data_IF_808164374732
#
_entry.id   IF_808164374732
#
_cell.length_a   1.000
_cell.length_b   1.000
_cell.length_c   1.000
_cell.angle_alpha   90.00
_cell.angle_beta   90.00
_cell.angle_gamma   90.00
#
_symmetry.space_group_name_H-M   'P 1'
#
loop_
_entity.id
_entity.type
_entity.pdbx_description
1 polymer ?
#
# COMPACT_ATOMS: atom_id res chain seq x y z
N UNK A 1 -19.37 9.62 -11.26
CA UNK A 1 -18.57 8.55 -10.92
C UNK A 1 -17.72 8.07 -12.00
N UNK A 2 -16.64 7.80 -11.61
CA UNK A 2 -15.64 6.70 -12.09
C UNK A 2 -15.37 6.15 -12.13
N UNK A 3 -15.37 5.20 -12.85
CA UNK A 3 -15.09 3.62 -12.94
C UNK A 3 -14.07 3.12 -12.22
N UNK A 4 -14.09 2.04 -11.24
CA UNK A 4 -12.99 1.49 -10.71
C UNK A 4 -11.30 1.22 -12.03
N UNK A 5 -10.47 1.87 -11.95
CA UNK A 5 -9.56 1.42 -12.60
C UNK A 5 -8.71 0.82 -11.63
N UNK A 6 -8.25 -0.85 -12.20
CA UNK A 6 -7.23 -1.72 -11.34
C UNK A 6 -6.16 -1.30 -10.96
N UNK A 7 -5.22 -0.36 -11.68
CA UNK A 7 -4.14 0.60 -11.48
C UNK A 7 -4.23 1.65 -11.88
N UNK A 8 -3.21 2.50 -11.53
CA UNK A 8 -2.76 3.70 -11.69
C UNK A 8 -1.44 3.29 -12.39
N UNK A 9 -0.77 4.38 -13.38
CA UNK A 9 0.54 4.05 -14.08
C UNK A 9 0.79 4.75 -14.46
N UNK A 10 2.53 5.54 -14.00
CA UNK A 10 3.13 6.44 -14.89
C UNK A 10 3.01 6.77 -16.57
N UNK A 11 2.63 7.87 -17.25
CA UNK A 11 2.71 7.76 -18.87
C UNK A 11 4.14 8.73 -18.81
N UNK A 12 4.47 9.66 -17.95
CA UNK A 12 5.71 10.18 -17.99
C UNK A 12 6.66 10.07 -16.62
N UNK A 13 7.94 10.33 -16.76
CA UNK A 13 8.92 10.15 -15.65
C UNK A 13 8.38 10.85 -14.56
N UNK A 14 8.49 10.56 -13.30
CA UNK A 14 7.76 11.03 -12.04
C UNK A 14 9.15 10.83 -11.41
N UNK A 15 9.92 12.20 -11.16
CA UNK A 15 10.82 12.63 -10.19
C UNK A 15 10.74 11.99 -8.76
N UNK A 16 12.27 11.45 -8.11
CA UNK A 16 12.29 10.92 -7.15
C UNK A 16 12.23 12.20 -6.68
N UNK A 17 11.42 11.97 -4.65
CA UNK A 17 11.13 13.07 -3.68
C UNK A 17 9.64 13.89 -4.03
N UNK A 18 8.88 13.55 -5.41
CA UNK A 18 7.45 14.34 -6.01
C UNK A 18 6.62 14.14 -4.53
N UNK A 19 5.88 14.79 -3.85
CA UNK A 19 5.02 14.90 -3.36
C UNK A 19 3.46 14.89 -3.61
N UNK A 20 2.81 14.01 -3.23
CA UNK A 20 1.03 13.73 -3.34
C UNK A 20 0.59 13.54 -2.07
N UNK A 21 -0.64 14.82 -2.25
CA UNK A 21 -1.29 15.09 -1.06
C UNK A 21 -1.77 16.17 -0.66
N UNK A 22 -2.44 16.57 0.68
CA UNK A 22 -2.78 15.66 1.49
C UNK A 22 -3.95 14.76 1.17
N UNK A 23 -3.30 12.89 1.87
CA UNK A 23 -4.53 12.27 0.62
C UNK A 23 -5.74 12.32 1.51
N UNK A 24 -7.09 12.72 1.50
CA UNK A 24 -8.25 12.97 1.80
C UNK A 24 -8.63 11.67 2.71
N UNK A 25 -9.52 12.07 3.63
CA UNK A 25 -9.95 10.52 4.33
C UNK A 25 -9.60 9.99 5.58
N UNK A 26 -10.21 9.45 6.08
CA UNK A 26 -9.69 8.35 6.94
C UNK A 26 -8.23 7.67 5.90
N UNK A 27 -7.65 7.30 6.64
CA UNK A 27 -6.12 6.86 6.36
C UNK A 27 -6.03 5.04 6.56
N UNK A 28 -6.47 4.25 5.85
CA UNK A 28 -6.35 2.66 6.04
C UNK A 28 -5.46 1.98 4.94
N UNK A 29 -4.25 2.09 4.62
CA UNK A 29 -3.63 2.10 3.68
C UNK A 29 -3.61 -0.06 3.78
N UNK A 30 -3.34 -0.70 2.93
CA UNK A 30 -3.23 -2.51 3.70
C UNK A 30 -4.42 -2.75 3.97
N UNK A 31 -5.53 -2.31 4.65
CA UNK A 31 -6.81 -3.01 4.92
C UNK A 31 -7.54 -4.22 4.31
N UNK A 32 -7.01 -3.84 2.68
CA UNK A 32 -7.74 -4.72 1.90
C UNK A 32 -6.79 -5.47 0.72
N UNK A 33 -5.59 -5.54 1.33
CA UNK A 33 -4.74 -5.82 0.53
C UNK A 33 -4.61 -7.61 0.98
N UNK A 34 -4.38 -8.48 -0.22
CA UNK A 34 -4.19 -10.20 0.16
C UNK A 34 -2.93 -9.99 -1.14
N UNK A 35 -2.81 -11.36 -1.14
CA UNK A 35 -1.75 -11.34 -2.12
C UNK A 35 -2.90 -12.23 -3.70
N UNK A 36 -3.69 -12.60 -3.69
CA UNK A 36 -4.30 -12.66 -4.85
C UNK A 36 -4.29 -11.27 -5.43
N UNK A 37 -3.33 -11.29 -6.72
CA UNK A 37 -4.04 -10.10 -7.60
C UNK A 37 -5.28 -10.67 -7.65
N UNK A 38 -6.10 -9.72 -7.83
CA UNK A 38 -7.89 -9.85 -7.92
C UNK A 38 -7.76 -10.69 -9.61
N UNK A 39 -8.28 -11.88 -9.23
CA UNK A 39 -8.69 -12.64 -10.54
C UNK A 39 -9.61 -11.44 -11.14
N UNK A 40 -9.04 -10.71 -12.28
CA UNK A 40 -9.48 -10.33 -13.50
C UNK A 40 -10.92 -10.94 -13.85
N UNK A 41 -11.86 -10.34 -14.10
CA UNK A 41 -13.65 -10.96 -13.75
C UNK A 41 -13.20 -12.12 -14.70
N UNK A 42 -13.56 -12.91 -13.88
CA UNK A 42 -14.08 -14.56 -14.04
C UNK A 42 -14.90 -14.34 -14.12
N UNK A 43 -15.72 -13.94 -15.65
CA UNK A 43 -17.27 -14.52 -16.27
C UNK A 43 -17.34 -13.83 -17.70
N UNK A 44 -16.86 -14.16 -18.64
CA UNK A 44 -17.06 -14.34 -20.02
C UNK A 44 -17.25 -12.81 -20.39
N UNK A 45 -16.41 -12.10 -20.38
CA UNK A 45 -16.50 -10.68 -21.46
C UNK A 45 -15.16 -10.50 -22.44
N UNK A 46 -15.16 -10.58 -23.54
CA UNK A 46 -14.49 -10.49 -24.77
C UNK A 46 -12.97 -10.26 -24.54
N UNK A 47 -12.28 -11.18 -24.78
CA UNK A 47 -10.97 -11.03 -25.26
C UNK A 47 -10.64 -9.67 -26.16
N UNK A 48 -9.44 -8.85 -25.80
CA UNK A 48 -9.26 -7.79 -26.54
C UNK A 48 -9.18 -6.71 -25.48
N UNK A 49 -10.22 -6.45 -24.31
CA UNK A 49 -9.94 -5.34 -23.35
C UNK A 49 -9.39 -5.18 -22.27
N UNK A 50 -8.19 -4.15 -22.99
CA UNK A 50 -7.25 -4.36 -21.56
C UNK A 50 -7.69 -3.82 -20.83
N UNK A 51 -7.71 -3.95 -19.54
CA UNK A 51 -7.83 -3.03 -18.43
C UNK A 51 -7.81 -2.14 -18.18
N UNK A 52 -9.09 -1.20 -17.36
CA UNK A 52 -9.07 0.30 -17.63
C UNK A 52 -7.98 0.84 -16.13
N UNK A 53 -6.53 0.82 -17.29
CA UNK A 53 -5.35 1.57 -16.48
C UNK A 53 -5.48 2.97 -16.69
N UNK A 54 -5.29 3.56 -15.16
CA UNK A 54 -5.54 5.26 -15.25
C UNK A 54 -3.91 5.57 -15.14
N UNK A 55 -3.91 6.72 -16.30
CA UNK A 55 -2.49 7.39 -16.31
C UNK A 55 -2.47 8.65 -16.03
N UNK A 56 -1.30 8.53 -15.57
CA UNK A 56 -0.97 10.32 -15.37
C UNK A 56 0.18 10.51 -15.68
N UNK A 57 0.13 11.94 -15.38
CA UNK A 57 1.29 12.39 -16.46
C UNK A 57 1.65 13.96 -15.12
N UNK A 58 3.06 14.11 -15.60
CA UNK A 58 4.07 15.50 -15.76
C UNK A 58 3.53 16.37 -16.22
N UNK A 59 2.99 17.09 -15.42
CA UNK A 59 2.51 18.78 -16.38
C UNK A 59 3.39 20.06 -15.28
N UNK A 60 4.07 21.06 -15.53
CA UNK A 60 4.31 22.17 -14.77
C UNK A 60 4.88 21.69 -13.45
N UNK A 61 5.38 20.37 -12.95
CA UNK A 61 5.76 20.07 -11.47
C UNK A 61 4.86 19.47 -10.91
N UNK A 62 3.47 19.33 -11.75
CA UNK A 62 1.77 18.27 -11.31
C UNK A 62 1.58 17.33 -11.71
N UNK A 63 1.19 16.52 -10.84
CA UNK A 63 0.67 15.14 -11.48
C UNK A 63 -0.38 14.87 -11.99
N UNK A 64 -1.07 15.01 -13.27
CA UNK A 64 -2.19 15.16 -13.84
C UNK A 64 -2.89 14.02 -14.14
N UNK A 65 -4.03 13.40 -14.48
CA UNK A 65 -4.96 12.36 -15.37
C UNK A 65 -4.58 12.86 -16.82
N UNK A 66 -5.23 12.23 -17.63
CA UNK A 66 -5.54 12.37 -18.98
C UNK A 66 -6.26 13.91 -19.21
N UNK A 67 -7.46 13.97 -18.13
CA UNK A 67 -8.25 14.93 -18.37
C UNK A 67 -7.74 16.36 -17.23
N UNK A 68 -6.82 16.26 -17.02
CA UNK A 68 -6.22 17.31 -16.50
C UNK A 68 -6.47 17.67 -14.97
N UNK A 69 -6.93 16.27 -14.04
CA UNK A 69 -7.39 16.73 -13.07
C UNK A 69 -6.08 16.79 -12.18
N UNK A 70 -6.29 17.30 -11.26
CA UNK A 70 -5.30 17.36 -9.77
C UNK A 70 -5.20 15.59 -9.11
N UNK A 71 -3.79 15.55 -8.65
CA UNK A 71 -3.60 14.06 -8.21
C UNK A 71 -4.86 13.70 -6.95
N UNK A 72 -5.41 14.95 -6.17
CA UNK A 72 -6.34 14.69 -4.74
C UNK A 72 -7.44 13.95 -5.11
N UNK A 73 -7.72 14.08 -6.96
CA UNK A 73 -9.01 13.56 -6.96
C UNK A 73 -8.85 11.91 -7.12
N UNK A 74 -7.64 11.21 -7.38
CA UNK A 74 -7.01 10.32 -8.12
C UNK A 74 -6.25 9.60 -7.03
N UNK A 75 -5.69 10.26 -6.54
CA UNK A 75 -4.73 9.68 -5.47
C UNK A 75 -5.18 8.28 -4.37
N UNK A 76 -6.57 8.46 -4.21
CA UNK A 76 -7.21 7.48 -3.06
C UNK A 76 -7.46 6.00 -4.20
N UNK A 77 -6.73 6.01 -5.52
CA UNK A 77 -7.06 4.70 -6.52
C UNK A 77 -5.75 4.24 -6.43
N UNK A 78 -4.78 5.15 -5.70
CA UNK A 78 -3.13 4.13 -6.08
C UNK A 78 -3.42 2.98 -5.04
N UNK A 79 -2.98 1.81 -5.37
CA UNK A 79 -3.08 0.12 -4.62
C UNK A 79 -1.64 0.55 -3.83
N UNK A 80 -1.96 -0.51 -2.59
CA UNK A 80 -1.00 -0.85 -1.51
C UNK A 80 -0.13 -1.52 -2.26
N UNK A 81 1.57 -1.31 -2.13
CA UNK A 81 2.47 -2.46 -2.34
C UNK A 81 2.43 -3.43 -1.64
N UNK A 82 2.56 -4.69 -2.24
CA UNK A 82 2.45 -6.24 -1.53
C UNK A 82 4.27 -6.51 -1.44
N UNK A 83 5.05 -5.59 -1.94
CA UNK A 83 6.54 -5.74 -1.69
C UNK A 83 7.50 -4.63 -1.88
N UNK A 84 8.52 -4.30 -1.45
CA UNK A 84 9.57 -3.40 -1.47
C UNK A 84 9.79 -3.56 -3.33
N UNK A 85 9.70 -4.42 -4.34
CA UNK A 85 10.35 -4.35 -5.37
C UNK A 85 9.12 -3.65 -6.30
N UNK A 86 7.54 -3.57 -5.97
CA UNK A 86 6.54 -3.06 -6.83
C UNK A 86 6.34 -1.68 -5.81
N UNK A 87 6.76 -1.52 -4.69
CA UNK A 87 6.40 0.05 -4.38
C UNK A 87 7.45 1.12 -4.81
N UNK A 88 6.57 2.14 -5.49
CA UNK A 88 7.60 3.24 -6.38
C UNK A 88 7.11 4.29 -5.05
N UNK A 89 6.22 4.51 -4.12
CA UNK A 89 5.99 5.44 -3.24
C UNK A 89 5.80 4.64 -1.82
N UNK A 90 6.37 5.79 -0.99
CA UNK A 90 5.87 6.04 0.19
C UNK A 90 4.70 6.79 0.88
N UNK A 91 3.79 6.01 2.04
CA UNK A 91 3.24 7.34 2.99
C UNK A 91 4.16 8.11 3.77
N UNK A 92 3.96 8.99 4.21
CA UNK A 92 4.93 9.73 4.81
C UNK A 92 3.59 11.00 5.74
N UNK A 93 4.16 11.38 7.02
CA UNK A 93 3.18 12.23 7.63
C UNK A 93 3.80 13.30 7.58
N UNK A 94 3.53 14.85 7.78
CA UNK A 94 4.04 15.91 8.61
C UNK A 94 3.94 15.96 10.05
N UNK A 95 4.71 16.26 10.49
CA UNK A 95 4.39 16.68 11.78
C UNK A 95 4.90 18.02 12.29
N UNK A 96 4.24 19.30 12.73
CA UNK A 96 2.79 18.56 13.67
C UNK A 96 1.27 18.78 12.18
N UNK A 97 0.64 18.14 12.64
CA UNK A 97 -0.18 18.15 11.72
C UNK A 97 -1.45 16.40 11.35
N UNK A 98 -0.11 15.39 11.49
CA UNK A 98 -0.86 14.28 11.01
C UNK A 98 -1.23 13.56 9.39
N UNK A 99 -1.16 14.37 8.61
CA UNK A 99 -1.80 14.85 7.18
C UNK A 99 -0.77 14.37 6.28
N UNK A 100 -1.24 12.89 5.70
CA UNK A 100 -0.71 11.61 4.75
C UNK A 100 -0.19 12.48 3.57
N UNK A 101 0.84 11.91 2.81
CA UNK A 101 1.27 12.57 1.98
C UNK A 101 2.07 11.11 0.67
N UNK A 102 1.72 10.61 -0.54
CA UNK A 102 2.36 10.28 -0.88
C UNK A 102 3.53 11.18 -1.54
N UNK A 103 5.01 9.85 -1.27
CA UNK A 103 6.37 10.56 -1.66
C UNK A 103 7.01 9.31 -2.41
N UNK A 104 7.53 9.77 -3.97
CA UNK A 104 8.01 9.17 -4.46
C UNK A 104 9.33 8.89 -3.94
N UNK A 105 9.75 7.50 -4.23
CA UNK A 105 10.92 6.70 -3.47
C UNK A 105 11.95 6.76 -4.36
N UNK A 106 11.60 6.87 -5.33
CA UNK A 106 12.80 6.98 -6.92
C UNK A 106 11.92 7.46 -7.62
N UNK A 107 12.50 7.72 -9.16
CA UNK A 107 12.46 8.19 -10.31
C UNK A 107 11.55 6.82 -10.63
N UNK A 108 10.31 7.34 -11.56
CA UNK A 108 9.06 6.43 -11.76
C UNK A 108 8.97 6.52 -13.36
N UNK A 109 9.27 5.71 -13.67
CA UNK A 109 9.60 5.66 -15.62
C UNK A 109 8.45 5.45 -16.29
N UNK A 110 8.22 5.69 -16.99
CA UNK A 110 6.70 5.63 -17.91
C UNK A 110 6.83 4.51 -18.42
N UNK A 111 4.84 3.88 -17.54
CA UNK A 111 4.76 2.33 -17.70
C UNK A 111 4.47 1.68 -16.19
N UNK A 112 5.61 2.16 -15.55
CA UNK A 112 5.75 1.69 -14.18
C UNK A 112 4.61 1.91 -13.19
N UNK A 113 3.81 1.37 -12.33
CA UNK A 113 2.60 1.20 -11.30
C UNK A 113 3.05 2.12 -10.20
N UNK A 114 2.09 3.04 -10.13
CA UNK A 114 2.29 3.81 -8.99
C UNK A 114 1.65 2.90 -7.80
N UNK A 115 2.39 2.46 -6.53
CA UNK A 115 2.02 1.29 -5.40
C UNK A 115 2.50 2.38 -4.44
N UNK A 116 1.98 1.89 -3.16
CA UNK A 116 2.22 3.05 -2.19
C UNK A 116 2.25 2.14 -0.64
N UNK A 117 3.69 1.96 -0.07
CA UNK A 117 3.24 1.50 1.37
C UNK A 117 3.93 2.51 2.16
N UNK A 118 3.67 2.12 3.63
CA UNK A 118 3.94 2.96 4.98
C UNK A 118 5.64 3.76 5.09
N UNK A 119 5.94 4.52 5.18
CA UNK A 119 7.43 4.88 5.28
C UNK A 119 7.22 3.76 6.29
N UNK A 120 8.80 3.96 6.86
CA UNK A 120 9.49 3.77 8.52
C UNK A 120 8.81 4.10 9.67
N UNK A 121 8.64 6.07 9.60
CA UNK A 121 8.56 6.74 10.46
C UNK A 121 6.80 5.90 10.66
N UNK A 122 6.14 6.32 9.68
CA UNK A 122 4.63 6.30 10.03
C UNK A 122 4.03 4.45 9.73
N UNK A 123 4.88 3.79 9.50
CA UNK A 123 4.60 2.69 10.05
C UNK A 123 4.74 2.05 11.47
N UNK A 124 5.84 2.60 11.87
CA UNK A 124 5.95 2.58 13.93
C UNK A 124 4.81 3.55 14.55
N UNK A 125 4.38 4.72 13.90
CA UNK A 125 3.13 5.24 14.67
C UNK A 125 2.30 5.02 14.31
N UNK A 126 1.91 3.76 13.49
CA UNK A 126 0.23 3.01 13.17
C UNK A 126 0.76 1.62 13.87
N UNK A 127 2.03 1.08 14.54
CA UNK A 127 1.76 -0.36 14.71
C UNK A 127 1.69 -1.17 13.83
N UNK A 128 2.62 -0.58 12.47
CA UNK A 128 2.68 -1.66 11.78
C UNK A 128 4.27 -2.56 11.45
N UNK A 129 4.12 -4.36 11.74
CA UNK A 129 5.61 -4.39 11.94
C UNK A 129 6.58 -4.30 10.80
N UNK A 130 7.18 -4.04 11.35
CA UNK A 130 8.58 -3.50 10.10
C UNK A 130 9.43 -4.77 9.73
N UNK A 131 9.41 -5.27 10.56
CA UNK A 131 9.94 -6.71 10.10
C UNK A 131 9.86 -8.04 10.08
N UNK A 132 8.58 -8.34 9.08
CA UNK A 132 7.84 -9.49 8.85
C UNK A 132 8.50 -10.27 7.66
N UNK A 133 9.42 -10.83 7.60
CA UNK A 133 9.72 -11.50 6.87
C UNK A 133 9.38 -13.24 7.09
N UNK A 134 8.88 -14.12 5.86
CA UNK A 134 8.20 -14.90 5.62
C UNK A 134 8.77 -16.15 5.17
N UNK A 135 10.52 -15.94 6.06
CA UNK A 135 11.25 -17.26 6.01
C UNK A 135 11.34 -17.98 7.46
N UNK A 136 10.62 -19.09 7.37
CA UNK A 136 11.04 -19.86 8.21
C UNK A 136 12.70 -20.49 8.29
N UNK A 137 13.49 -19.40 9.41
CA UNK A 137 15.02 -19.77 9.85
C UNK A 137 15.30 -18.93 10.96
N UNK A 138 16.18 -19.25 12.05
CA UNK A 138 16.58 -18.65 12.85
C UNK A 138 15.79 -18.21 14.18
N UNK A 139 15.25 -19.21 15.06
CA UNK A 139 15.67 -18.82 16.90
C UNK A 139 16.49 -17.63 16.93
N UNK A 140 15.20 -16.80 17.46
CA UNK A 140 15.09 -15.62 18.39
C UNK A 140 14.08 -15.29 19.49
N UNK A 141 14.67 -15.21 20.50
CA UNK A 141 13.34 -14.77 21.54
C UNK A 141 12.42 -13.43 21.58
N UNK A 142 12.63 -12.68 20.54
CA UNK A 142 11.65 -11.77 20.08
C UNK A 142 10.57 -11.85 19.51
N UNK A 143 10.61 -13.03 18.84
CA UNK A 143 9.69 -13.31 17.43
C UNK A 143 8.54 -13.88 17.70
N UNK A 144 8.70 -14.23 18.98
CA UNK A 144 6.92 -15.51 19.56
C UNK A 144 5.85 -14.49 19.51
N UNK A 145 5.29 -13.45 19.06
CA UNK A 145 4.54 -12.83 18.49
C UNK A 145 3.77 -13.04 16.62
N UNK A 146 5.12 -13.00 16.34
CA UNK A 146 4.64 -12.99 14.65
C UNK A 146 4.54 -14.43 13.92
N UNK A 147 5.36 -15.38 14.81
CA UNK A 147 5.43 -16.72 14.56
C UNK A 147 4.26 -17.24 14.77
N UNK A 148 3.51 -16.66 15.66
CA UNK A 148 2.06 -17.90 16.17
C UNK A 148 1.16 -17.03 14.86
N UNK A 149 0.84 -16.52 14.11
CA UNK A 149 -0.41 -16.11 12.91
C UNK A 149 0.32 -17.28 11.97
N UNK A 150 1.75 -17.06 11.71
CA UNK A 150 1.87 -18.39 10.43
C UNK A 150 2.44 -19.63 11.09
N UNK A 151 2.04 -19.86 12.28
CA UNK A 151 2.03 -21.63 12.77
C UNK A 151 0.62 -21.91 13.01
N UNK A 152 -0.17 -21.40 14.06
CA UNK A 152 -1.69 -21.66 14.55
C UNK A 152 -2.66 -21.89 14.25
N UNK A 153 -3.37 -21.35 13.17
CA UNK A 153 -4.16 -21.00 12.62
C UNK A 153 -4.33 -20.78 11.36
N UNK A 154 -4.03 -20.30 10.49
CA UNK A 154 -3.99 -20.74 8.97
C UNK A 154 -3.60 -22.28 8.62
N UNK A 155 -4.78 -22.77 8.39
CA UNK A 155 -5.03 -23.83 7.33
C UNK A 155 -5.19 -22.78 6.34
N UNK A 156 -4.20 -22.85 5.64
CA UNK A 156 -4.65 -22.06 4.15
C UNK A 156 -4.36 -20.54 4.32
N UNK A 157 -2.85 -19.80 4.02
CA UNK A 157 -2.08 -19.82 2.93
C UNK A 157 -0.87 -18.86 3.30
N UNK A 158 -0.10 -19.54 3.01
CA UNK A 158 0.86 -18.91 3.13
C UNK A 158 1.56 -17.48 2.30
N UNK A 159 1.32 -16.55 3.17
CA UNK A 159 2.01 -15.46 2.32
C UNK A 159 2.65 -15.05 1.38
N UNK A 160 2.38 -14.51 -0.08
CA UNK A 160 3.90 -14.77 -0.80
C UNK A 160 4.44 -13.49 -0.41
N UNK A 161 4.01 -12.64 -0.15
CA UNK A 161 4.47 -11.32 0.10
C UNK A 161 4.61 -10.55 1.25
N UNK A 162 5.76 -10.05 1.86
CA UNK A 162 5.37 -9.12 3.01
C UNK A 162 4.87 -8.49 3.84
N UNK A 163 4.45 -7.41 2.73
CA UNK A 163 3.47 -6.01 2.95
C UNK A 163 1.87 -6.65 3.15
N UNK A 164 1.14 -7.76 2.59
CA UNK A 164 0.05 -8.47 2.76
C UNK A 164 0.35 -8.82 4.30
N UNK A 165 1.43 -9.85 4.81
CA UNK A 165 1.51 -10.21 6.05
C UNK A 165 1.68 -9.28 7.21
N UNK A 166 2.06 -8.25 6.92
CA UNK A 166 2.14 -6.53 7.70
C UNK A 166 0.98 -6.42 7.95
N UNK A 167 -0.04 -6.10 6.71
CA UNK A 167 -1.51 -5.71 6.39
C UNK A 167 -2.06 -6.89 7.69
N UNK A 168 -2.06 -8.13 6.99
CA UNK A 168 -2.67 -9.42 7.90
C UNK A 168 -2.57 -9.02 9.14
N UNK A 169 -1.22 -9.23 10.01
CA UNK A 169 -1.13 -9.21 11.13
C UNK A 169 -1.84 -7.79 11.96
N UNK A 170 -1.39 -6.67 11.40
CA UNK A 170 -2.18 -5.16 11.90
C UNK A 170 -4.04 -5.29 11.88
N UNK A 171 -4.59 -5.72 10.17
CA UNK A 171 -6.16 -5.25 10.49
C UNK A 171 -6.77 -6.82 10.95
N UNK A 172 -6.22 -7.82 10.79
CA UNK A 172 -6.53 -9.41 10.84
C UNK A 172 -6.66 -10.32 11.65
N UNK A 173 -5.38 -10.21 12.11
CA UNK A 173 -4.86 -11.19 13.12
C UNK A 173 -5.14 -10.71 14.72
N UNK A 174 -6.56 -11.58 15.01
CA UNK A 174 -6.82 -11.21 16.20
C UNK A 174 -5.74 -11.33 17.50
N UNK A 175 -4.19 -11.85 17.33
CA UNK A 175 -3.34 -12.12 18.16
C UNK A 175 -2.85 -10.82 18.49
N UNK A 176 -2.99 -9.80 17.51
CA UNK A 176 -2.51 -8.40 17.59
C UNK A 176 -3.44 -7.40 18.82
N UNK A 177 -4.99 -8.09 18.83
CA UNK A 177 -5.31 -7.19 19.63
C UNK A 177 -5.74 -8.05 21.26
N UNK A 178 -4.43 -8.99 21.66
CA UNK A 178 -3.66 -9.04 23.46
C UNK A 178 -3.56 -8.04 23.70
N UNK A 179 -3.15 -6.81 23.26
CA UNK A 179 -2.23 -5.91 24.07
C UNK A 179 -3.57 -4.54 24.54
N UNK A 180 -4.29 -4.43 25.63
CA UNK A 180 -5.38 -3.95 25.77
C UNK A 180 -4.30 -2.45 25.63
N UNK A 181 -5.25 -1.70 24.26
CA UNK A 181 -5.19 -0.59 24.08
C UNK A 181 -4.98 0.75 25.24
N UNK A 182 -3.43 1.23 25.38
CA UNK A 182 -4.05 2.29 26.50
C UNK A 182 -4.04 3.28 25.00
N UNK A 183 -5.43 3.98 25.10
CA UNK A 183 -5.57 5.17 24.51
C UNK A 183 -4.87 6.18 25.17
N UNK A 184 -3.72 6.75 24.47
CA UNK A 184 -3.02 7.64 25.08
C UNK A 184 -3.94 9.00 24.36
N UNK A 185 -4.99 9.82 25.10
CA UNK A 185 -5.47 11.09 25.17
C UNK A 185 -4.27 11.93 25.17
N UNK A 186 -3.93 12.64 24.19
CA UNK A 186 -3.94 13.89 24.76
C UNK A 186 -3.31 14.86 23.50
#
# INVERSE_FOLDING_TARGET
SRAPAISVSAESCIPAGLRLGPVPGTFKLGKYLSDRKEPGPKKKVFSYAVPPVFQVRMVRGELVDEAGSSALEWIGLIRAARNSQEQTLEAVADLPGGQIFYRALRDVQPGEELTVWYSNPLAQWFDIPVTATPTHDEKGPSRAAEETCISKRSGRQSMAYPNSLKAHVHFHCALSHGRPFLHHDH
#
